data_IF_668440742973
#
_entry.id   IF_668440742973
#
_cell.length_a   1.000
_cell.length_b   1.000
_cell.length_c   1.000
_cell.angle_alpha   90.00
_cell.angle_beta   90.00
_cell.angle_gamma   90.00
#
_symmetry.space_group_name_H-M   'P 1'
#
loop_
_entity.id
_entity.type
_entity.pdbx_description
1 polymer ?
#
# COMPACT_ATOMS: atom_id res chain seq x y z
N UNK A 1 14.28 9.75 47.18
CA UNK A 1 14.33 10.59 45.65
C UNK A 1 15.18 10.08 44.58
N UNK A 2 16.11 8.66 44.86
CA UNK A 2 16.74 7.97 44.08
C UNK A 2 15.72 7.42 42.76
N UNK A 3 14.43 6.66 43.83
CA UNK A 3 13.86 5.99 42.99
C UNK A 3 12.68 7.05 42.09
N UNK A 4 12.57 7.81 42.35
CA UNK A 4 11.84 8.96 41.18
C UNK A 4 12.84 9.13 40.02
N UNK A 5 13.93 9.38 40.62
CA UNK A 5 15.32 9.55 39.12
C UNK A 5 14.98 8.74 38.07
N UNK A 6 15.19 6.98 39.00
CA UNK A 6 14.92 5.68 38.21
C UNK A 6 13.99 5.73 36.98
N UNK A 7 12.62 5.79 37.86
CA UNK A 7 11.18 5.95 36.70
C UNK A 7 11.57 7.12 35.97
N UNK A 8 11.74 7.86 36.00
CA UNK A 8 11.99 8.95 35.02
C UNK A 8 13.24 8.69 33.72
N UNK A 9 14.08 8.08 34.37
CA UNK A 9 15.11 7.21 33.20
C UNK A 9 14.17 6.40 32.34
N UNK A 10 13.96 5.34 32.86
CA UNK A 10 12.93 4.02 32.48
C UNK A 10 11.86 4.59 31.20
N UNK A 11 10.92 5.72 32.18
CA UNK A 11 10.20 6.20 31.54
C UNK A 11 10.16 6.94 30.13
N UNK A 12 11.27 7.41 29.80
CA UNK A 12 11.64 8.50 28.97
C UNK A 12 12.44 7.67 27.95
N UNK A 13 13.35 6.48 28.38
CA UNK A 13 13.67 5.49 27.56
C UNK A 13 12.95 4.63 26.77
N UNK A 14 11.71 4.44 27.41
CA UNK A 14 10.42 3.59 26.99
C UNK A 14 9.65 4.62 26.22
N UNK A 15 9.23 5.84 26.71
CA UNK A 15 8.62 6.69 25.47
C UNK A 15 9.86 6.84 24.06
N UNK A 16 10.62 6.89 24.31
CA UNK A 16 11.83 6.95 22.76
C UNK A 16 11.74 6.07 22.07
N UNK A 17 11.57 4.50 22.81
CA UNK A 17 11.39 3.48 21.86
C UNK A 17 10.10 3.34 21.05
N UNK A 18 9.34 4.00 22.20
CA UNK A 18 7.76 3.61 21.45
C UNK A 18 7.41 4.60 20.10
N UNK A 19 7.78 6.13 20.64
CA UNK A 19 8.10 7.14 19.14
C UNK A 19 8.82 6.59 17.86
N UNK A 20 9.90 5.85 18.42
CA UNK A 20 10.87 5.27 17.38
C UNK A 20 9.81 4.38 15.99
N UNK A 21 8.86 3.48 17.20
CA UNK A 21 7.96 2.34 16.33
C UNK A 21 6.70 2.77 15.53
N UNK A 22 6.41 4.43 16.00
CA UNK A 22 5.35 5.02 14.98
C UNK A 22 5.68 4.71 13.80
N UNK A 23 5.65 3.55 13.12
CA UNK A 23 6.03 3.52 11.51
C UNK A 23 4.34 4.05 11.00
N UNK A 24 4.35 4.99 9.88
CA UNK A 24 2.82 4.83 9.21
C UNK A 24 2.77 3.49 8.67
N UNK A 25 1.60 3.21 8.72
CA UNK A 25 1.05 1.65 7.53
C UNK A 25 1.88 2.27 6.27
N UNK A 26 1.70 1.22 5.05
CA UNK A 26 2.52 1.39 3.57
C UNK A 26 0.72 1.63 3.18
N UNK A 27 0.87 1.99 2.16
CA UNK A 27 -0.14 2.21 1.22
C UNK A 27 -0.47 0.98 0.47
N UNK A 28 -1.71 -0.10 1.01
CA UNK A 28 -1.74 -1.03 0.31
C UNK A 28 -2.78 -0.94 -0.92
N UNK A 29 -1.94 -1.45 -1.76
CA UNK A 29 -2.68 -1.47 -3.47
C UNK A 29 -4.19 -1.81 -2.75
N UNK A 30 -5.26 -1.43 -3.72
CA UNK A 30 -6.57 -1.95 -4.04
C UNK A 30 -6.91 -3.18 -4.31
N UNK A 31 -7.28 -4.23 -2.82
CA UNK A 31 -7.64 -5.58 -3.40
C UNK A 31 -8.27 -6.06 -4.35
N UNK A 32 -9.59 -5.31 -4.52
CA UNK A 32 -10.46 -5.73 -6.14
C UNK A 32 -9.51 -5.74 -6.97
N UNK A 33 -8.71 -5.19 -7.27
CA UNK A 33 -7.93 -5.13 -8.84
C UNK A 33 -6.89 -6.66 -8.59
N UNK A 34 -7.22 -7.01 -9.25
CA UNK A 34 -7.28 -8.60 -10.42
C UNK A 34 -5.93 -8.23 -11.36
N UNK A 35 -4.67 -8.73 -11.07
CA UNK A 35 -3.48 -8.21 -11.58
C UNK A 35 -2.40 -9.37 -12.37
N UNK A 36 -1.93 -9.66 -12.99
CA UNK A 36 -1.20 -11.02 -13.58
C UNK A 36 -0.33 -10.37 -14.71
N UNK A 37 0.76 -10.89 -15.89
CA UNK A 37 1.18 -11.14 -16.69
C UNK A 37 1.45 -12.83 -16.95
N UNK A 38 1.28 -12.46 -18.63
CA UNK A 38 1.52 -13.59 -19.69
C UNK A 38 3.03 -13.79 -19.46
N UNK A 39 3.14 -15.19 -19.67
CA UNK A 39 4.62 -15.92 -19.97
C UNK A 39 5.21 -15.25 -21.00
N UNK A 40 4.05 -14.65 -22.02
CA UNK A 40 5.11 -13.47 -23.53
C UNK A 40 5.29 -11.96 -22.56
N UNK A 41 4.99 -11.62 -21.63
CA UNK A 41 5.27 -9.99 -20.86
C UNK A 41 4.42 -9.49 -20.67
N UNK A 42 3.23 -9.85 -21.45
CA UNK A 42 1.95 -9.41 -22.09
C UNK A 42 1.24 -8.87 -20.09
N UNK A 43 1.24 -7.79 -19.46
CA UNK A 43 0.46 -7.72 -18.19
C UNK A 43 -0.52 -7.25 -18.60
N UNK A 44 -1.83 -7.56 -17.60
CA UNK A 44 -3.16 -7.18 -17.28
C UNK A 44 -3.77 -6.97 -15.99
N UNK A 45 -4.93 -6.16 -16.34
CA UNK A 45 -5.85 -5.71 -14.84
C UNK A 45 -6.84 -6.32 -14.89
N UNK A 46 -7.88 -6.46 -14.33
CA UNK A 46 -9.35 -6.79 -14.01
C UNK A 46 -9.85 -6.34 -13.14
N UNK A 47 -10.84 -5.50 -12.83
CA UNK A 47 -11.58 -4.81 -12.18
C UNK A 47 -12.96 -5.24 -11.77
N UNK A 48 -13.75 -6.40 -11.62
CA UNK A 48 -14.75 -6.78 -11.10
C UNK A 48 -16.06 -5.53 -10.74
N UNK A 49 -17.07 -5.51 -11.08
CA UNK A 49 -18.15 -4.72 -10.89
C UNK A 49 -19.18 -5.39 -10.27
N UNK A 50 -19.19 -6.20 -9.70
CA UNK A 50 -20.78 -7.11 -9.40
C UNK A 50 -21.94 -6.39 -9.09
N UNK A 51 -21.20 -4.63 -8.42
CA UNK A 51 -22.73 -4.16 -7.99
C UNK A 51 -22.90 -3.32 -9.10
N UNK A 52 -22.27 -3.07 -10.18
CA UNK A 52 -22.97 -2.66 -11.34
C UNK A 52 -23.22 -3.72 -12.45
N UNK A 53 -24.49 -4.65 -12.04
CA UNK A 53 -24.56 -5.53 -13.32
C UNK A 53 -24.73 -5.56 -14.64
N UNK A 54 -25.66 -4.59 -15.10
CA UNK A 54 -26.10 -3.47 -15.90
C UNK A 54 -25.23 -2.81 -16.76
N UNK A 55 -24.21 -2.46 -16.16
CA UNK A 55 -23.12 -1.13 -17.06
C UNK A 55 -22.19 -2.35 -18.27
N UNK A 56 -21.72 -1.42 -19.09
CA UNK A 56 -21.06 -1.96 -19.99
C UNK A 56 -19.82 -2.16 -19.87
N UNK A 57 -18.84 -3.27 -20.02
CA UNK A 57 -17.64 -3.71 -20.00
C UNK A 57 -16.84 -2.81 -20.86
N UNK A 58 -15.70 -2.21 -19.75
CA UNK A 58 -15.00 -1.53 -20.57
C UNK A 58 -13.48 -2.18 -20.52
N UNK A 59 -12.86 -1.65 -21.96
CA UNK A 59 -11.62 -2.65 -22.00
C UNK A 59 -10.71 -1.37 -22.85
N UNK A 60 -9.27 -1.47 -21.99
CA UNK A 60 -8.60 -0.87 -22.66
C UNK A 60 -6.99 -0.99 -22.63
N UNK A 61 -6.17 -1.34 -23.68
CA UNK A 61 -5.23 -1.66 -23.90
C UNK A 61 -4.20 -0.37 -23.78
N UNK A 62 -3.13 -0.12 -23.06
CA UNK A 62 -1.98 0.64 -23.08
C UNK A 62 -0.83 0.22 -23.87
N UNK A 63 -0.34 0.98 -24.55
CA UNK A 63 1.05 0.52 -25.44
C UNK A 63 2.01 1.65 -24.47
N UNK A 64 3.07 1.26 -24.45
CA UNK A 64 4.07 2.38 -23.33
C UNK A 64 5.05 2.96 -24.40
N UNK A 65 4.52 3.17 -25.97
CA UNK A 65 5.50 4.09 -26.80
C UNK A 65 4.71 5.13 -27.07
N UNK A 66 5.41 6.39 -27.12
CA UNK A 66 4.80 7.37 -27.63
C UNK A 66 5.97 8.41 -28.58
N UNK A 67 5.80 9.49 -28.52
CA UNK A 67 6.07 10.43 -29.61
C UNK A 67 7.64 10.83 -28.83
N UNK A 68 8.19 10.32 -27.49
CA UNK A 68 9.13 10.92 -27.14
C UNK A 68 10.74 10.21 -28.10
N UNK A 69 11.77 11.34 -28.11
CA UNK A 69 12.90 11.11 -28.85
C UNK A 69 13.90 11.51 -27.76
#
# INVERSE_FOLDING_TARGET
>A
MQGTRIHLIVGGLLLAAASSSVQAEALQPDPAWQQGAMANGFSWQILDTPQRPSDRVELRLIVNTGSLV
#
